data_IF_932591131054
#
_entry.id   IF_932591131054
#
_cell.length_a   1.000
_cell.length_b   1.000
_cell.length_c   1.000
_cell.angle_alpha   90.00
_cell.angle_beta   90.00
_cell.angle_gamma   90.00
#
_symmetry.space_group_name_H-M   'P 1'
#
loop_
_entity.id
_entity.type
_entity.pdbx_description
1 polymer ?
#
# COMPACT_ATOMS: atom_id res chain seq x y z
N UNK A 1 0.61 15.94 -27.76
CA UNK A 1 2.10 15.65 -28.29
C UNK A 1 2.16 14.80 -28.41
N UNK A 2 1.47 13.33 -27.64
CA UNK A 2 1.69 12.37 -28.08
C UNK A 2 0.38 11.54 -29.26
N UNK A 3 -0.44 12.74 -29.37
CA UNK A 3 -1.20 12.09 -30.41
C UNK A 3 -1.18 12.75 -31.84
N UNK A 4 0.56 13.21 -31.95
CA UNK A 4 1.01 13.59 -33.32
C UNK A 4 2.29 13.31 -33.36
N UNK A 5 2.04 11.72 -33.06
CA UNK A 5 3.42 10.22 -33.01
C UNK A 5 4.85 11.10 -32.16
N UNK A 6 4.36 12.30 -31.35
CA UNK A 6 5.64 12.39 -30.17
C UNK A 6 5.90 11.12 -29.49
N UNK A 7 7.51 10.85 -29.28
CA UNK A 7 7.71 9.43 -28.54
C UNK A 7 8.66 10.41 -26.83
N UNK A 8 8.10 10.24 -26.12
CA UNK A 8 8.54 10.43 -24.49
C UNK A 8 9.76 9.18 -24.34
N UNK A 9 10.52 9.86 -23.73
CA UNK A 9 11.72 8.90 -23.51
C UNK A 9 11.70 9.51 -21.84
N UNK A 10 12.01 8.01 -21.06
CA UNK A 10 12.36 8.24 -18.98
C UNK A 10 13.67 7.62 -19.06
N UNK A 11 14.55 8.81 -18.66
CA UNK A 11 15.61 8.33 -18.36
C UNK A 11 15.54 8.44 -16.56
N UNK A 12 16.18 7.27 -16.23
CA UNK A 12 16.50 7.01 -14.61
C UNK A 12 18.21 7.21 -14.54
N UNK A 13 18.42 8.26 -14.37
CA UNK A 13 20.18 8.41 -14.17
C UNK A 13 20.60 8.13 -12.70
N UNK A 14 21.38 6.95 -12.36
CA UNK A 14 22.17 6.71 -11.49
C UNK A 14 22.23 7.75 -10.21
N UNK A 15 22.18 8.99 -10.41
CA UNK A 15 21.78 9.91 -9.07
C UNK A 15 21.06 10.87 -9.58
N UNK A 16 20.30 11.04 -8.58
CA UNK A 16 18.75 12.16 -9.08
C UNK A 16 18.87 13.65 -9.57
N UNK A 17 18.79 13.69 -10.36
CA UNK A 17 18.90 14.92 -11.42
C UNK A 17 18.17 15.99 -10.91
N UNK A 18 17.24 15.94 -9.99
CA UNK A 18 16.35 16.40 -9.86
C UNK A 18 15.77 16.38 -8.50
N UNK A 19 16.17 17.02 -7.17
CA UNK A 19 15.93 16.82 -5.99
C UNK A 19 15.20 17.47 -5.37
N UNK A 20 13.57 17.83 -5.07
CA UNK A 20 12.60 18.56 -4.58
C UNK A 20 12.84 18.17 -3.10
N UNK A 21 12.08 19.25 -2.40
CA UNK A 21 12.29 19.53 -0.84
C UNK A 21 10.42 18.99 -0.62
N UNK A 22 9.92 17.91 0.13
CA UNK A 22 8.98 17.18 0.20
C UNK A 22 7.93 17.73 1.45
N UNK A 23 7.04 18.16 0.87
CA UNK A 23 6.61 18.72 2.41
C UNK A 23 5.57 17.93 3.89
N UNK A 24 6.43 18.56 4.35
CA UNK A 24 6.46 17.63 5.71
C UNK A 24 5.18 17.64 6.25
N UNK A 25 4.15 18.54 6.12
CA UNK A 25 3.19 18.72 6.86
C UNK A 25 1.77 17.94 6.00
N UNK A 26 1.05 17.01 6.76
CA UNK A 26 0.09 15.91 6.40
C UNK A 26 -1.10 17.14 5.95
N UNK A 27 -1.37 18.20 5.94
CA UNK A 27 -2.61 18.71 5.50
C UNK A 27 -2.16 19.57 3.99
N UNK A 28 -0.81 19.83 4.38
CA UNK A 28 -0.59 20.48 2.35
C UNK A 28 -0.74 19.07 1.45
N UNK A 29 -0.11 17.77 2.07
CA UNK A 29 -0.04 16.75 1.38
C UNK A 29 -1.33 16.23 0.51
N UNK A 30 -2.32 16.58 1.55
CA UNK A 30 -4.02 15.93 1.54
C UNK A 30 -4.63 17.22 0.28
N UNK A 31 -4.00 18.72 0.59
CA UNK A 31 -4.75 19.64 -0.03
C UNK A 31 -3.86 19.70 -1.42
N UNK A 32 -2.55 18.89 -2.02
CA UNK A 32 -1.86 18.58 -2.86
C UNK A 32 -2.50 17.18 -3.92
N UNK A 33 -2.87 16.40 -3.07
CA UNK A 33 -3.26 15.07 -3.80
C UNK A 33 -5.02 15.71 -3.67
N UNK A 34 -5.86 16.73 -3.28
CA UNK A 34 -7.32 16.89 -3.99
C UNK A 34 -7.32 17.92 -4.77
N UNK A 35 -6.05 18.53 -5.41
CA UNK A 35 -5.71 19.51 -6.40
C UNK A 35 -5.60 18.65 -7.91
N UNK A 36 -4.80 17.23 -7.36
CA UNK A 36 -4.43 16.72 -8.27
C UNK A 36 -5.55 15.45 -8.96
N UNK A 37 -6.50 15.38 -8.06
CA UNK A 37 -8.01 14.56 -7.80
C UNK A 37 -8.84 15.13 -8.75
N UNK A 38 -9.19 16.29 -8.07
CA UNK A 38 -9.92 17.30 -9.16
C UNK A 38 -9.56 17.60 -10.71
N UNK A 39 -8.13 17.50 -10.71
CA UNK A 39 -7.33 17.79 -12.19
C UNK A 39 -7.58 16.81 -13.11
N UNK A 40 -8.00 15.38 -12.08
CA UNK A 40 -7.87 14.27 -12.89
C UNK A 40 -9.40 13.99 -13.25
N UNK A 41 -10.34 14.60 -12.62
CA UNK A 41 -11.68 14.30 -12.66
C UNK A 41 -12.35 15.48 -14.10
N UNK A 42 -11.72 16.82 -13.68
CA UNK A 42 -11.79 17.63 -14.43
C UNK A 42 -11.60 16.97 -16.49
N UNK A 43 -10.38 16.50 -16.27
CA UNK A 43 -9.78 16.27 -17.56
C UNK A 43 -11.14 14.88 -17.64
N UNK A 44 -10.98 14.55 -17.16
CA UNK A 44 -11.99 13.09 -17.49
C UNK A 44 -13.66 13.66 -17.73
N UNK A 45 -14.06 14.44 -17.11
CA UNK A 45 -15.58 15.32 -17.58
C UNK A 45 -15.33 16.16 -18.68
N UNK A 46 -14.23 17.05 -18.78
CA UNK A 46 -13.78 17.74 -19.61
C UNK A 46 -13.56 17.06 -21.29
N UNK A 47 -14.16 16.64 -22.04
CA UNK A 47 -14.43 15.83 -23.38
C UNK A 47 -12.56 16.22 -24.18
N UNK A 48 -11.96 15.74 -23.84
CA UNK A 48 -10.81 15.13 -24.54
C UNK A 48 -10.55 13.89 -24.89
N UNK A 49 -12.01 13.58 -25.22
CA UNK A 49 -12.22 11.84 -25.78
C UNK A 49 -11.00 11.24 -26.34
N UNK A 50 -10.29 10.70 -25.40
CA UNK A 50 -9.09 9.77 -25.78
C UNK A 50 -9.70 8.54 -26.70
N UNK A 51 -10.82 7.78 -26.29
CA UNK A 51 -11.48 6.97 -26.56
C UNK A 51 -11.77 7.19 -28.10
N UNK A 52 -12.34 8.35 -28.76
CA UNK A 52 -12.52 8.91 -30.38
C UNK A 52 -11.36 9.25 -31.20
N UNK A 53 -10.53 10.18 -30.21
CA UNK A 53 -8.94 10.63 -30.53
C UNK A 53 -8.34 9.75 -31.10
N UNK A 54 -7.94 8.73 -30.84
CA UNK A 54 -7.47 7.35 -31.52
C UNK A 54 -8.04 6.81 -32.96
N UNK A 55 -9.31 6.85 -32.81
CA UNK A 55 -10.32 6.69 -34.10
C UNK A 55 -9.92 7.05 -35.42
N UNK A 56 -10.03 8.54 -35.40
CA UNK A 56 -10.01 9.11 -36.36
C UNK A 56 -8.26 9.96 -36.94
N UNK A 57 -7.05 9.05 -35.96
CA UNK A 57 -5.91 9.55 -36.63
C UNK A 57 -4.65 8.30 -36.43
N UNK A 58 -4.96 7.00 -36.27
CA UNK A 58 -4.15 5.69 -36.13
C UNK A 58 -2.92 5.94 -35.37
N UNK A 59 -2.64 7.07 -34.84
CA UNK A 59 -1.12 7.39 -34.69
C UNK A 59 -0.81 6.79 -32.96
N UNK A 60 -1.95 6.56 -32.49
CA UNK A 60 -1.34 5.78 -30.84
C UNK A 60 -1.69 4.68 -30.22
N UNK A 61 -0.30 4.13 -29.49
CA UNK A 61 -0.86 2.18 -29.59
C UNK A 61 -1.89 2.16 -28.26
N UNK A 62 -2.42 1.43 -28.45
CA UNK A 62 -3.85 0.88 -27.88
C UNK A 62 -3.05 0.64 -26.51
N UNK A 63 -1.92 0.25 -26.16
CA UNK A 63 -1.68 0.34 -24.52
C UNK A 63 -1.49 1.72 -23.77
N UNK A 64 -1.00 2.97 -24.99
CA UNK A 64 -0.46 3.36 -24.24
C UNK A 64 -2.13 4.23 -23.86
N UNK A 65 -3.05 4.35 -24.52
CA UNK A 65 -4.49 4.80 -24.58
C UNK A 65 -4.59 4.03 -23.41
N UNK A 66 -4.89 3.14 -23.08
CA UNK A 66 -5.06 2.08 -21.78
C UNK A 66 -4.01 2.53 -20.35
N UNK A 67 -2.61 3.11 -20.59
CA UNK A 67 -2.11 3.46 -19.38
C UNK A 67 -2.86 4.90 -19.66
N UNK A 68 -3.64 5.78 -19.94
CA UNK A 68 -3.81 7.04 -20.11
C UNK A 68 -5.22 7.08 -19.11
N UNK A 69 -6.08 5.84 -19.58
CA UNK A 69 -7.31 5.69 -18.79
C UNK A 69 -6.85 5.27 -17.19
N UNK A 70 -6.63 4.42 -17.50
CA UNK A 70 -5.91 3.89 -15.90
C UNK A 70 -5.07 4.67 -15.02
N UNK A 71 -4.44 5.72 -15.48
CA UNK A 71 -4.43 7.36 -14.78
C UNK A 71 -5.08 8.08 -14.31
N UNK A 72 -6.47 7.75 -15.00
CA UNK A 72 -7.74 8.58 -14.62
C UNK A 72 -8.47 7.77 -13.82
N UNK A 73 -8.68 6.65 -14.01
CA UNK A 73 -9.12 5.85 -13.16
C UNK A 73 -8.84 5.52 -11.36
N UNK A 74 -7.44 5.79 -11.61
CA UNK A 74 -6.69 5.59 -10.28
C UNK A 74 -7.66 6.24 -8.96
N UNK A 75 -7.43 7.78 -9.02
CA UNK A 75 -8.58 8.21 -8.18
C UNK A 75 -9.83 7.89 -7.97
N UNK A 76 -10.88 7.02 -8.80
CA UNK A 76 -11.73 6.82 -8.50
C UNK A 76 -11.98 5.41 -8.24
N UNK A 77 -10.68 4.23 -8.42
CA UNK A 77 -10.59 3.10 -6.99
C UNK A 77 -11.08 3.72 -5.47
N UNK A 78 -10.97 5.30 -5.13
CA UNK A 78 -11.20 5.14 -3.71
C UNK A 78 -12.74 5.03 -3.29
N UNK A 79 -13.52 5.41 -4.30
CA UNK A 79 -15.20 5.20 -3.96
C UNK A 79 -15.02 3.85 -3.64
N UNK A 80 -15.00 2.64 -4.25
CA UNK A 80 -15.64 1.31 -3.82
C UNK A 80 -14.70 0.83 -2.79
N UNK A 81 -13.57 1.42 -2.91
CA UNK A 81 -13.18 0.73 -1.22
C UNK A 81 -13.68 1.70 -0.27
N UNK A 82 -13.88 3.13 -0.17
CA UNK A 82 -14.69 3.52 0.53
C UNK A 82 -15.95 2.90 0.99
N UNK A 83 -16.74 2.48 -0.32
CA UNK A 83 -18.22 1.74 -0.70
C UNK A 83 -17.77 0.51 0.73
N UNK A 84 -16.63 -0.40 0.44
CA UNK A 84 -16.28 -1.34 0.75
C UNK A 84 -16.40 -1.65 2.26
N UNK A 85 -15.82 -0.40 2.43
CA UNK A 85 -15.14 -0.37 4.35
C UNK A 85 -16.30 0.66 5.15
N UNK A 86 -17.50 1.21 4.16
CA UNK A 86 -18.68 1.59 4.77
C UNK A 86 -19.54 0.45 5.17
N UNK A 87 -20.16 -0.35 3.81
CA UNK A 87 -20.84 -1.43 4.02
C UNK A 87 -20.96 -2.03 5.02
N UNK A 88 -19.91 -3.20 5.75
CA UNK A 88 -19.75 -3.65 6.92
C UNK A 88 -20.10 -2.89 8.10
N UNK A 89 -19.96 -2.16 8.30
CA UNK A 89 -20.80 -0.98 9.32
C UNK A 89 -22.08 -0.59 9.01
N UNK A 90 -22.73 -0.03 8.13
CA UNK A 90 -23.42 -0.01 7.71
C UNK A 90 -24.98 -1.53 7.79
N UNK A 91 -24.10 -2.24 7.55
CA UNK A 91 -24.87 -4.26 7.51
C UNK A 91 -25.11 -4.22 8.66
N UNK A 92 -24.20 -4.05 10.28
CA UNK A 92 -23.92 -4.14 11.11
C UNK A 92 -24.86 -3.37 11.85
N UNK A 93 -24.72 -1.65 11.55
CA UNK A 93 -26.10 -1.41 12.31
C UNK A 93 -27.58 -1.05 11.62
N UNK A 94 -27.78 -1.66 10.49
CA UNK A 94 -29.36 -1.53 10.22
C UNK A 94 -29.89 -3.24 9.84
N UNK A 95 -28.95 -4.46 10.79
CA UNK A 95 -29.51 -5.60 11.34
C UNK A 95 -29.94 -6.25 9.80
N UNK A 96 -29.77 -5.83 8.72
CA UNK A 96 -30.19 -6.20 7.39
C UNK A 96 -28.66 -6.91 6.70
N UNK A 97 -28.62 -8.30 6.66
CA UNK A 97 -27.41 -8.71 6.21
C UNK A 97 -27.71 -9.04 4.66
N UNK A 98 -27.40 -8.36 3.85
CA UNK A 98 -27.40 -8.41 2.11
C UNK A 98 -27.11 -9.93 1.88
N UNK A 99 -26.80 -10.44 2.55
CA UNK A 99 -25.80 -11.95 1.77
C UNK A 99 -26.82 -12.84 1.70
N UNK A 100 -28.13 -13.34 0.43
CA UNK A 100 -29.00 -14.79 0.53
C UNK A 100 -28.03 -15.70 1.19
N UNK A 101 -28.65 -16.38 1.70
CA UNK A 101 -28.48 -17.75 2.30
C UNK A 101 -27.63 -18.80 1.45
N UNK A 102 -28.10 -18.70 -0.33
CA UNK A 102 -27.42 -19.76 -1.25
C UNK A 102 -25.94 -19.21 -1.44
N UNK A 103 -25.62 -18.67 -0.47
CA UNK A 103 -23.92 -18.23 -1.19
C UNK A 103 -23.15 -18.99 0.19
N UNK A 104 -23.60 -19.10 1.27
CA UNK A 104 -23.33 -19.71 2.37
C UNK A 104 -22.75 -20.82 2.41
N UNK A 105 -23.04 -21.62 1.66
CA UNK A 105 -22.62 -23.14 1.60
C UNK A 105 -20.97 -23.38 1.22
N UNK A 106 -20.94 -22.41 0.10
CA UNK A 106 -19.02 -22.11 -0.18
C UNK A 106 -18.50 -21.23 0.83
N UNK A 107 -18.88 -20.06 1.07
CA UNK A 107 -18.17 -19.51 2.18
C UNK A 107 -18.19 -19.88 3.48
N UNK A 108 -19.36 -20.91 4.12
CA UNK A 108 -19.04 -21.61 5.25
C UNK A 108 -17.87 -22.62 5.15
N UNK A 109 -18.12 -23.44 4.30
CA UNK A 109 -16.76 -24.00 4.47
C UNK A 109 -15.35 -23.65 4.28
N UNK A 110 -15.49 -22.92 3.27
CA UNK A 110 -13.75 -22.29 2.90
C UNK A 110 -13.94 -21.16 4.17
N UNK A 111 -14.80 -20.84 4.88
CA UNK A 111 -14.47 -20.10 6.04
C UNK A 111 -14.14 -20.07 7.32
N UNK A 112 -15.51 -22.04 7.95
CA UNK A 112 -15.25 -22.93 8.47
C UNK A 112 -13.54 -23.50 8.87
N UNK A 113 -12.50 -23.69 7.53
CA UNK A 113 -11.28 -24.25 7.36
C UNK A 113 -10.40 -22.59 7.45
N UNK A 114 -10.92 -21.64 7.16
CA UNK A 114 -9.91 -20.12 7.66
C UNK A 114 -10.47 -19.98 8.64
N UNK A 115 -10.76 -19.90 9.98
CA UNK A 115 -11.09 -19.95 10.77
C UNK A 115 -10.05 -20.74 11.78
N UNK A 116 -10.41 -21.99 11.20
CA UNK A 116 -8.74 -22.91 11.94
C UNK A 116 -8.33 -22.74 11.64
N UNK A 117 -7.30 -22.40 10.66
CA UNK A 117 -6.25 -21.91 10.41
C UNK A 117 -5.63 -20.61 10.80
N UNK A 118 -6.34 -19.27 11.05
CA UNK A 118 -6.10 -18.51 11.51
C UNK A 118 -6.04 -18.65 13.22
N UNK A 119 -6.75 -19.43 14.10
CA UNK A 119 -6.48 -19.67 15.62
C UNK A 119 -4.87 -20.06 15.39
N UNK A 120 -5.08 -21.58 14.46
CA UNK A 120 -3.70 -22.27 14.46
C UNK A 120 -2.16 -21.37 14.41
N UNK A 121 -2.65 -20.64 12.95
CA UNK A 121 -1.44 -19.57 12.88
C UNK A 121 -1.38 -18.45 13.93
N UNK A 122 -2.22 -17.77 14.14
CA UNK A 122 -2.22 -17.06 15.36
C UNK A 122 -1.85 -17.81 16.69
N UNK A 123 -2.41 -18.67 16.90
CA UNK A 123 -1.37 -19.51 18.45
C UNK A 123 0.29 -19.79 17.73
N UNK A 124 0.46 -20.33 16.59
CA UNK A 124 1.43 -20.55 16.02
C UNK A 124 2.52 -18.92 16.55
N UNK A 125 2.21 -18.10 15.28
CA UNK A 125 2.66 -16.59 15.86
C UNK A 125 2.98 -15.97 17.16
N UNK A 126 1.76 -16.15 17.92
CA UNK A 126 2.03 -15.84 19.38
C UNK A 126 3.25 -17.09 20.42
N UNK A 127 3.33 -17.98 20.17
CA UNK A 127 4.31 -18.48 20.52
C UNK A 127 5.73 -18.27 20.09
N UNK A 128 5.19 -17.88 18.64
CA UNK A 128 7.04 -17.42 18.04
C UNK A 128 7.54 -15.87 18.60
N UNK A 129 6.50 -15.30 18.69
CA UNK A 129 6.70 -13.76 19.22
C UNK A 129 7.00 -13.86 20.78
N UNK A 130 6.45 -15.00 21.92
CA UNK A 130 6.76 -15.33 23.20
C UNK A 130 8.41 -15.39 22.93
N UNK A 131 8.91 -16.72 22.15
CA UNK A 131 10.24 -17.00 22.29
C UNK A 131 11.42 -16.04 21.33
N UNK A 132 10.68 -15.31 20.90
CA UNK A 132 11.76 -13.83 20.44
C UNK A 132 11.82 -13.23 21.48
N UNK A 133 10.42 -12.64 22.57
CA UNK A 133 11.21 -12.24 23.39
C UNK A 133 11.60 -12.49 24.68
N UNK A 134 11.51 -13.70 24.84
CA UNK A 134 12.35 -14.09 25.93
C UNK A 134 13.98 -14.03 25.20
N UNK A 135 14.15 -14.64 24.08
CA UNK A 135 15.54 -14.84 23.20
C UNK A 135 16.44 -13.15 23.56
N UNK A 136 14.98 -12.42 23.52
CA UNK A 136 15.85 -10.58 23.16
C UNK A 136 16.08 -10.38 24.96
N UNK A 137 15.86 -10.93 25.88
CA UNK A 137 15.84 -10.96 27.13
C UNK A 137 17.03 -11.41 27.70
N UNK A 138 17.39 -12.55 27.25
CA UNK A 138 18.76 -13.29 27.18
C UNK A 138 19.90 -12.84 26.74
N UNK A 139 19.40 -12.72 25.51
CA UNK A 139 20.27 -11.88 24.87
C UNK A 139 21.22 -10.33 25.15
N UNK A 140 20.09 -9.60 25.67
CA UNK A 140 20.21 -8.44 26.38
C UNK A 140 21.25 -8.81 27.61
N UNK A 141 20.58 -9.54 28.13
CA UNK A 141 21.57 -10.36 29.75
C UNK A 141 23.44 -10.28 29.08
N UNK A 142 23.22 -11.74 28.24
CA UNK A 142 24.56 -11.93 27.84
C UNK A 142 25.50 -10.78 27.32
N UNK A 143 24.96 -9.88 26.55
CA UNK A 143 25.49 -8.38 25.92
C UNK A 143 25.99 -7.66 26.91
N UNK A 144 25.27 -7.24 28.32
CA UNK A 144 25.90 -6.83 29.49
C UNK A 144 26.93 -7.22 30.34
N UNK A 145 26.63 -8.26 30.29
CA UNK A 145 27.77 -9.11 31.07
C UNK A 145 28.99 -9.06 30.01
N UNK A 146 29.04 -8.82 28.64
CA UNK A 146 30.12 -9.35 27.86
C UNK A 146 30.85 -7.80 27.98
N UNK A 147 30.05 -6.92 28.13
CA UNK A 147 30.18 -5.33 27.97
C UNK A 147 31.04 -4.92 29.34
N UNK A 148 30.73 -5.76 30.77
CA UNK A 148 31.39 -5.56 31.93
C UNK A 148 32.75 -6.04 31.71
N UNK A 149 32.88 -7.66 31.08
CA UNK A 149 34.06 -8.02 31.42
C UNK A 149 34.96 -7.49 30.17
N UNK A 150 34.39 -6.47 28.99
CA UNK A 150 35.49 -5.53 28.42
C UNK A 150 35.97 -4.76 29.35
N UNK A 151 35.34 -4.19 29.70
CA UNK A 151 35.00 -2.99 30.87
C UNK A 151 36.80 -3.30 32.13
N UNK A 152 36.00 -4.28 32.66
CA UNK A 152 37.62 -4.97 33.65
C UNK A 152 38.72 -5.28 32.72
N UNK A 153 38.76 -5.67 31.60
CA UNK A 153 39.49 -6.34 30.90
C UNK A 153 40.98 -4.94 30.79
N UNK A 154 40.01 -3.99 29.94
CA UNK A 154 40.72 -2.67 29.47
C UNK A 154 41.48 -2.47 30.65
N UNK A 155 41.00 -2.17 31.73
CA UNK A 155 41.29 -1.73 33.47
C UNK A 155 42.63 -2.54 33.58
N UNK A 156 42.44 -3.93 33.06
CA UNK A 156 43.85 -4.68 33.27
C UNK A 156 44.93 -4.64 32.74
N UNK A 157 44.74 -4.73 31.11
CA UNK A 157 45.74 -4.00 30.49
C UNK A 157 46.36 -2.68 30.39
N UNK A 158 45.41 -1.99 31.28
CA UNK A 158 46.17 -0.37 31.55
C UNK A 158 47.31 -0.39 32.94
N UNK A 159 46.83 -1.35 33.41
CA UNK A 159 47.84 -1.75 34.74
C UNK A 159 49.25 -2.36 34.81
N UNK A 160 49.27 -2.81 33.11
CA UNK A 160 50.51 -3.38 33.33
C UNK A 160 52.07 -2.37 32.21
#
# INVERSE_FOLDING_TARGET
MHCRSWRSIYCMPKRPAFKGSAPINLSDRLNQVLHWALGYVEIFFSCHRPILYGYKGGNLRCLEHLSYINTTVYPFTSLPLLSYCTLPAICLLTGKFIMPTSWNMEFVDTGKLNTRALEDTGFKLKAEVLVTAALREKLFTKDLEINQLRAELATASRGS
#
